data_IF_166504922255
#
_entry.id   IF_166504922255
#
_cell.length_a   1.000
_cell.length_b   1.000
_cell.length_c   1.000
_cell.angle_alpha   90.00
_cell.angle_beta   90.00
_cell.angle_gamma   90.00
#
_symmetry.space_group_name_H-M   'P 1'
#
loop_
_entity.id
_entity.type
_entity.pdbx_description
1 polymer ?
#
# COMPACT_ATOMS: atom_id res chain seq x y z
N UNK A 1 67.53 7.36 37.60
CA UNK A 1 66.43 6.25 37.13
C UNK A 1 65.07 7.07 37.32
N UNK A 2 63.76 7.06 36.96
CA UNK A 2 62.51 6.87 36.93
C UNK A 2 62.20 8.11 36.23
N UNK A 3 61.79 7.74 34.84
CA UNK A 3 61.15 8.84 33.86
C UNK A 3 59.41 8.86 34.79
N UNK A 4 58.91 10.46 34.66
CA UNK A 4 57.62 10.73 34.61
C UNK A 4 56.76 10.81 33.45
N UNK A 5 55.96 9.84 32.47
CA UNK A 5 55.37 10.62 31.23
C UNK A 5 53.81 11.33 31.69
N UNK A 6 54.05 12.26 31.19
CA UNK A 6 52.74 12.49 31.31
C UNK A 6 51.75 12.28 30.15
N UNK A 7 50.74 11.56 30.72
CA UNK A 7 49.96 11.14 29.80
C UNK A 7 48.73 11.97 29.57
N UNK A 8 48.86 13.00 28.12
CA UNK A 8 47.95 13.83 27.39
C UNK A 8 46.47 13.29 26.70
N UNK A 9 44.95 13.21 27.92
CA UNK A 9 44.06 12.83 27.52
C UNK A 9 43.61 13.55 26.21
N UNK A 10 43.92 12.71 24.99
CA UNK A 10 42.98 13.25 23.96
C UNK A 10 41.27 12.96 24.06
N UNK A 11 40.71 13.69 24.56
CA UNK A 11 39.23 13.42 24.06
C UNK A 11 38.91 14.03 22.44
N UNK A 12 38.63 12.93 22.06
CA UNK A 12 38.13 13.45 20.66
C UNK A 12 36.45 13.70 20.53
N UNK A 13 36.06 14.72 21.14
CA UNK A 13 34.92 14.87 20.77
C UNK A 13 34.38 14.58 18.78
N UNK A 14 33.68 13.53 19.15
CA UNK A 14 32.88 13.26 17.59
C UNK A 14 31.27 14.14 17.76
N UNK A 15 31.69 15.33 16.84
CA UNK A 15 31.14 16.25 16.69
C UNK A 15 29.57 15.06 16.03
N UNK A 16 28.76 14.76 16.18
CA UNK A 16 28.05 13.90 15.69
C UNK A 16 26.89 14.90 14.31
N UNK A 17 27.41 14.98 12.97
CA UNK A 17 26.83 15.43 12.03
C UNK A 17 25.38 15.19 12.10
N UNK A 18 24.78 15.80 12.23
CA UNK A 18 22.91 16.20 12.21
C UNK A 18 22.69 16.28 10.33
N UNK A 19 22.53 15.00 9.53
CA UNK A 19 22.11 15.03 8.42
C UNK A 19 20.94 15.22 8.56
N UNK A 20 20.01 16.23 8.46
CA UNK A 20 18.94 16.74 8.19
C UNK A 20 18.53 16.06 6.54
N UNK A 21 18.00 14.79 6.35
CA UNK A 21 17.66 14.67 5.16
C UNK A 21 16.16 15.40 4.93
N UNK A 22 16.83 16.37 3.58
CA UNK A 22 15.23 17.03 3.54
C UNK A 22 14.83 16.45 2.28
N UNK A 23 13.59 15.65 2.74
CA UNK A 23 13.03 14.94 1.70
C UNK A 23 11.95 16.16 0.64
N UNK A 24 12.60 15.57 -0.51
CA UNK A 24 11.72 16.55 -1.19
C UNK A 24 10.46 16.02 -1.79
N UNK A 25 9.61 17.12 -1.15
CA UNK A 25 7.98 17.30 -1.67
C UNK A 25 7.90 17.22 -2.74
N UNK A 26 7.12 16.83 -3.24
CA UNK A 26 6.97 16.37 -4.61
C UNK A 26 6.29 16.88 -5.33
N UNK A 27 6.11 18.00 -6.32
CA UNK A 27 5.63 18.86 -6.94
C UNK A 27 4.17 17.80 -7.35
N UNK A 28 2.87 18.53 -6.33
CA UNK A 28 1.82 17.80 -6.85
C UNK A 28 0.74 18.20 -8.45
N UNK A 29 0.80 17.93 -9.56
CA UNK A 29 0.34 18.05 -10.90
C UNK A 29 -0.82 18.47 -10.92
N UNK A 30 -1.07 18.60 -12.20
CA UNK A 30 -2.45 19.09 -12.34
C UNK A 30 -3.25 17.92 -12.64
N UNK A 31 -2.95 16.56 -12.03
CA UNK A 31 -3.76 15.51 -11.68
C UNK A 31 -4.19 15.12 -10.65
N UNK A 32 -3.40 16.00 -9.53
CA UNK A 32 -3.78 15.62 -7.90
C UNK A 32 -2.62 14.78 -7.65
N UNK A 33 -1.60 14.15 -8.15
CA UNK A 33 -0.75 13.31 -8.24
C UNK A 33 0.66 13.61 -7.71
N UNK A 34 1.57 13.15 -7.08
CA UNK A 34 2.99 13.93 -7.08
C UNK A 34 3.53 13.33 -8.43
N UNK A 35 4.66 14.54 -8.92
CA UNK A 35 5.04 14.29 -10.06
C UNK A 35 7.01 13.28 -9.86
N UNK A 36 7.09 12.67 -11.16
CA UNK A 36 7.92 11.39 -10.95
C UNK A 36 7.84 10.15 -10.82
N UNK A 37 8.84 9.04 -10.80
CA UNK A 37 8.66 7.58 -10.72
C UNK A 37 8.03 7.53 -10.16
N UNK A 38 7.22 6.14 -10.07
CA UNK A 38 5.99 5.88 -9.58
C UNK A 38 5.46 4.40 -10.35
N UNK A 39 5.15 3.21 -9.52
CA UNK A 39 4.72 2.19 -10.06
C UNK A 39 2.96 2.34 -10.19
N UNK A 40 2.65 1.87 -11.43
CA UNK A 40 1.22 1.82 -11.76
C UNK A 40 0.83 0.71 -11.25
N UNK A 41 -0.73 0.12 -10.75
CA UNK A 41 -1.20 -0.70 -10.46
C UNK A 41 -2.77 -0.34 -11.26
N UNK A 42 -3.14 -0.96 -12.01
CA UNK A 42 -4.93 -0.90 -12.49
C UNK A 42 -5.67 -1.96 -12.01
N UNK A 43 -6.54 -1.93 -11.77
CA UNK A 43 -7.43 -2.64 -10.95
C UNK A 43 -8.70 -2.71 -11.95
N UNK A 44 -9.18 -3.55 -12.98
CA UNK A 44 -9.71 -3.13 -13.96
C UNK A 44 -11.50 -4.03 -13.66
N UNK A 45 -12.74 -3.29 -13.75
CA UNK A 45 -13.74 -4.24 -13.76
C UNK A 45 -14.32 -4.54 -14.77
N UNK A 46 -14.32 -5.96 -15.08
CA UNK A 46 -15.17 -6.87 -16.08
C UNK A 46 -16.14 -7.47 -15.91
N UNK A 47 -16.86 -7.68 -17.40
CA UNK A 47 -18.34 -7.97 -16.78
C UNK A 47 -18.25 -9.40 -17.09
N UNK A 48 -17.21 -10.13 -17.65
CA UNK A 48 -16.82 -11.94 -17.91
C UNK A 48 -15.95 -12.07 -17.46
N UNK A 49 -15.85 -13.15 -16.59
CA UNK A 49 -14.45 -13.97 -16.18
C UNK A 49 -13.81 -13.98 -16.90
N UNK A 50 -12.43 -14.14 -16.31
CA UNK A 50 -11.32 -14.72 -17.02
C UNK A 50 -10.60 -15.73 -16.92
N UNK A 51 -10.71 -16.33 -18.33
CA UNK A 51 -10.05 -17.99 -18.42
C UNK A 51 -8.67 -17.85 -18.80
N UNK A 52 -8.08 -16.93 -19.35
CA UNK A 52 -6.42 -17.01 -19.54
C UNK A 52 -5.62 -17.18 -18.45
N UNK A 53 -4.59 -17.97 -18.02
CA UNK A 53 -3.69 -17.77 -17.37
C UNK A 53 -2.70 -16.22 -17.03
N UNK A 54 -2.70 -15.99 -15.86
CA UNK A 54 -2.14 -14.69 -16.26
C UNK A 54 -1.22 -14.25 -15.22
N UNK A 55 -0.60 -15.58 -14.33
CA UNK A 55 0.56 -15.19 -13.05
C UNK A 55 1.56 -15.45 -13.20
N UNK A 56 2.22 -14.47 -14.73
CA UNK A 56 3.05 -14.52 -14.90
C UNK A 56 4.00 -13.19 -14.36
N UNK A 57 3.48 -12.30 -13.84
CA UNK A 57 4.68 -10.88 -12.85
C UNK A 57 4.05 -10.31 -14.09
N UNK A 58 3.89 -10.30 -15.26
CA UNK A 58 3.59 -9.11 -16.32
C UNK A 58 2.49 -8.97 -16.05
N UNK A 59 2.36 -6.95 -16.10
CA UNK A 59 1.15 -6.22 -16.51
C UNK A 59 1.40 -5.69 -14.86
N UNK A 60 0.62 -4.33 -15.32
CA UNK A 60 0.32 -3.16 -14.14
C UNK A 60 -1.25 -3.76 -13.84
N UNK A 61 -1.40 -4.64 -13.84
CA UNK A 61 -3.49 -4.76 -14.01
C UNK A 61 -3.57 -5.72 -13.41
N UNK A 62 -4.58 -5.59 -12.74
CA UNK A 62 -5.51 -7.02 -12.16
C UNK A 62 -7.30 -6.49 -12.20
N UNK A 63 -7.43 -8.06 -13.19
CA UNK A 63 -9.15 -7.77 -13.53
C UNK A 63 -9.83 -8.36 -12.34
N UNK A 64 -10.91 -7.57 -12.11
CA UNK A 64 -12.15 -8.01 -11.00
C UNK A 64 -13.71 -8.01 -11.39
N UNK A 65 -14.28 -9.00 -10.76
CA UNK A 65 -15.69 -8.88 -11.30
C UNK A 65 -15.93 -7.22 -11.21
N UNK A 66 -17.00 -6.66 -12.65
CA UNK A 66 -17.97 -5.81 -12.06
C UNK A 66 -18.52 -5.40 -10.94
N UNK A 67 -19.19 -6.58 -10.13
CA UNK A 67 -20.02 -6.65 -9.01
C UNK A 67 -19.07 -7.27 -8.35
N UNK A 68 -19.37 -7.10 -7.06
CA UNK A 68 -18.93 -8.41 -5.85
C UNK A 68 -17.69 -7.56 -5.32
N UNK A 69 -17.28 -8.39 -4.16
CA UNK A 69 -16.27 -8.45 -3.44
C UNK A 69 -15.08 -9.56 -3.76
N UNK A 70 -14.08 -9.47 -3.57
CA UNK A 70 -13.00 -10.60 -4.14
C UNK A 70 -11.76 -10.41 -3.14
N UNK A 71 -10.62 -10.98 -2.69
CA UNK A 71 -9.55 -11.09 -2.21
C UNK A 71 -8.48 -10.78 -3.69
N UNK A 72 -7.47 -9.18 -2.68
CA UNK A 72 -6.48 -9.44 -3.46
C UNK A 72 -5.19 -9.65 -2.46
N UNK A 73 -5.33 -10.78 -2.57
CA UNK A 73 -3.81 -11.28 -1.54
C UNK A 73 -2.74 -10.12 -1.90
N UNK A 74 -1.50 -9.92 -0.33
CA UNK A 74 -0.36 -9.26 -0.47
C UNK A 74 0.54 -10.22 0.25
N UNK A 75 1.61 -9.82 -0.79
CA UNK A 75 2.70 -10.73 -0.55
C UNK A 75 3.81 -9.87 -0.24
N UNK A 76 4.89 -10.08 0.85
CA UNK A 76 6.03 -8.75 0.92
C UNK A 76 7.21 -9.42 -0.03
N UNK A 77 7.38 -8.60 -0.79
CA UNK A 77 8.72 -8.42 -2.12
C UNK A 77 9.54 -7.29 -1.81
N UNK A 78 10.76 -7.14 -2.67
CA UNK A 78 11.36 -6.26 -2.95
C UNK A 78 10.97 -5.31 -4.11
N UNK A 79 10.04 -5.32 -5.00
CA UNK A 79 9.36 -4.78 -5.73
C UNK A 79 7.87 -4.88 -6.52
N UNK A 80 6.93 -3.76 -6.71
CA UNK A 80 5.85 -3.97 -6.78
C UNK A 80 5.92 -4.94 -8.18
N UNK A 81 4.81 -6.17 -7.91
CA UNK A 81 4.41 -6.43 -8.92
C UNK A 81 3.11 -7.36 -8.80
N UNK A 82 2.70 -7.75 -9.72
CA UNK A 82 0.92 -8.34 -9.96
C UNK A 82 1.35 -9.62 -10.20
N UNK A 83 1.38 -10.71 -9.06
CA UNK A 83 1.82 -11.82 -9.38
C UNK A 83 0.55 -13.08 -10.02
N UNK A 84 -0.40 -12.85 -9.93
CA UNK A 84 -1.91 -12.96 -10.38
C UNK A 84 -2.52 -12.11 -10.52
N UNK A 85 -3.20 -11.92 -11.89
CA UNK A 85 -3.86 -10.71 -12.51
C UNK A 85 -5.41 -11.10 -12.40
N UNK A 86 -5.61 -12.50 -12.56
CA UNK A 86 -6.88 -12.74 -12.42
C UNK A 86 -8.02 -13.13 -11.20
N UNK A 87 -8.27 -12.11 -10.59
CA UNK A 87 -9.35 -11.84 -9.70
C UNK A 87 -10.97 -12.17 -10.00
N UNK A 88 -11.00 -13.28 -10.95
CA UNK A 88 -12.57 -13.61 -11.33
C UNK A 88 -12.21 -14.98 -11.09
N UNK A 89 -11.78 -16.00 -11.06
CA UNK A 89 -11.20 -17.75 -11.09
C UNK A 89 -11.49 -17.92 -9.40
N UNK A 90 -11.65 -17.14 -8.69
CA UNK A 90 -12.40 -17.26 -7.26
C UNK A 90 -11.27 -17.95 -6.18
N UNK A 91 -10.33 -17.74 -6.59
CA UNK A 91 -8.84 -17.66 -5.71
C UNK A 91 -8.68 -16.11 -5.40
N UNK A 92 -8.84 -15.96 -6.18
CA UNK A 92 -8.41 -14.15 -6.10
C UNK A 92 -7.26 -13.48 -6.75
N UNK A 93 -7.33 -12.74 -7.02
CA UNK A 93 -5.69 -11.61 -7.17
C UNK A 93 -4.16 -11.68 -6.39
N UNK A 94 -3.40 -11.54 -6.92
CA UNK A 94 -1.95 -11.57 -5.75
C UNK A 94 -1.29 -10.55 -6.53
N UNK A 95 -0.92 -9.18 -5.35
CA UNK A 95 0.31 -8.64 -5.58
C UNK A 95 1.11 -8.53 -4.91
N UNK A 96 2.33 -8.36 -5.32
CA UNK A 96 3.43 -8.16 -4.25
C UNK A 96 3.97 -6.56 -4.33
N UNK A 97 4.50 -6.53 -2.87
CA UNK A 97 4.89 -4.56 -2.44
C UNK A 97 5.59 -4.92 -1.16
N UNK A 98 6.60 -4.23 -1.29
CA UNK A 98 7.61 -4.00 0.02
C UNK A 98 6.44 -3.67 0.99
N UNK A 99 6.88 -4.06 2.16
CA UNK A 99 6.75 -3.53 3.84
C UNK A 99 7.07 -2.00 3.64
N UNK A 100 5.62 -1.37 4.25
CA UNK A 100 5.48 0.11 3.49
C UNK A 100 6.20 0.89 5.03
N UNK A 101 6.14 -0.27 6.02
CA UNK A 101 6.63 0.73 7.28
C UNK A 101 7.23 -0.56 8.01
N UNK A 102 8.57 -0.63 7.62
CA UNK A 102 9.23 -1.59 8.47
C UNK A 102 9.68 -1.61 9.91
N UNK A 103 9.76 -0.64 10.42
CA UNK A 103 10.28 0.14 11.56
C UNK A 103 9.21 0.45 12.11
N UNK A 104 8.07 0.27 12.30
CA UNK A 104 6.50 0.30 12.55
C UNK A 104 6.26 1.97 13.11
N UNK A 105 7.00 3.25 12.95
CA UNK A 105 7.25 4.04 13.20
C UNK A 105 5.51 5.49 12.72
N UNK A 106 5.36 4.61 11.50
CA UNK A 106 4.43 5.67 11.09
C UNK A 106 4.96 5.89 10.02
N UNK A 107 6.01 6.27 9.53
CA UNK A 107 6.54 6.64 8.30
C UNK A 107 6.66 6.13 7.29
N UNK A 108 5.96 5.77 6.08
CA UNK A 108 6.20 4.73 4.94
C UNK A 108 7.14 4.87 4.15
N UNK A 109 7.99 4.36 3.92
CA UNK A 109 8.85 3.75 2.92
C UNK A 109 8.44 4.06 1.64
N UNK A 110 7.18 4.60 0.82
CA UNK A 110 6.54 4.76 -0.14
C UNK A 110 5.10 6.02 0.17
N UNK A 111 4.70 6.47 -0.75
CA UNK A 111 3.23 6.68 -0.86
C UNK A 111 2.41 6.45 -1.82
N UNK A 112 0.66 5.78 -1.61
CA UNK A 112 -0.06 5.95 -2.40
C UNK A 112 -1.28 6.78 -2.61
N UNK A 113 -1.26 6.70 -4.37
CA UNK A 113 -2.22 7.44 -4.74
C UNK A 113 -3.21 6.96 -5.56
N UNK A 114 -4.95 7.54 -5.44
CA UNK A 114 -5.54 6.30 -6.17
C UNK A 114 -6.71 7.40 -6.92
N UNK A 115 -7.52 7.28 -8.10
CA UNK A 115 -8.47 7.95 -8.23
C UNK A 115 -9.21 6.92 -9.35
N UNK A 116 -10.81 7.02 -9.33
CA UNK A 116 -11.37 6.29 -10.28
C UNK A 116 -11.19 6.74 -11.60
N UNK A 117 -11.56 6.21 -12.60
CA UNK A 117 -11.25 6.46 -14.32
C UNK A 117 -12.21 5.40 -14.75
N UNK A 118 -12.23 5.89 -16.23
CA UNK A 118 -13.34 5.25 -17.25
C UNK A 118 -14.83 5.52 -16.74
N UNK A 119 -15.66 4.90 -17.24
CA UNK A 119 -17.15 5.20 -17.27
C UNK A 119 -18.21 5.94 -16.02
N UNK A 120 -18.22 7.23 -15.77
CA UNK A 120 -18.91 7.03 -14.56
C UNK A 120 -20.05 6.54 -13.70
N UNK A 121 -20.58 6.68 -12.85
CA UNK A 121 -21.57 5.71 -11.67
C UNK A 121 -21.39 4.82 -10.84
N UNK A 122 -19.72 4.45 -10.88
CA UNK A 122 -19.03 3.17 -10.37
C UNK A 122 -18.63 3.51 -9.42
N UNK A 123 -18.09 2.51 -8.38
CA UNK A 123 -17.74 2.75 -6.90
C UNK A 123 -17.01 1.19 -6.71
N UNK A 124 -15.72 1.64 -6.02
CA UNK A 124 -15.00 0.44 -5.35
C UNK A 124 -15.01 1.27 -3.63
N UNK A 125 -14.74 -0.08 -2.82
CA UNK A 125 -13.50 -0.24 -1.67
C UNK A 125 -13.02 -1.23 -1.29
N UNK A 126 -11.91 -0.74 -0.99
CA UNK A 126 -11.18 -1.29 -0.89
C UNK A 126 -9.84 -1.68 0.73
N UNK A 127 -10.53 -2.52 1.29
CA UNK A 127 -10.01 -2.51 3.06
C UNK A 127 -9.20 -3.48 3.20
N UNK A 128 -7.90 -2.95 3.43
CA UNK A 128 -7.22 -4.09 4.45
C UNK A 128 -6.97 -4.60 5.61
N UNK A 129 -7.24 -6.48 5.19
CA UNK A 129 -7.30 -7.33 6.31
C UNK A 129 -6.41 -8.29 6.18
N UNK A 130 -6.37 -8.67 7.59
CA UNK A 130 -5.02 -9.91 7.65
C UNK A 130 -5.97 -10.49 9.03
N UNK A 131 -5.09 -11.70 8.87
CA UNK A 131 -5.51 -12.55 10.10
C UNK A 131 -4.67 -13.48 11.14
N UNK A 132 -5.11 -13.42 12.55
CA UNK A 132 -4.35 -13.34 13.38
C UNK A 132 -5.15 -15.06 14.17
N UNK A 133 -4.55 -15.87 14.01
CA UNK A 133 -4.69 -17.02 14.83
C UNK A 133 -6.05 -17.97 14.12
N UNK A 134 -6.05 -17.73 12.76
CA UNK A 134 -6.92 -17.91 11.52
C UNK A 134 -8.26 -17.18 11.69
N UNK A 135 -8.26 -15.87 12.37
CA UNK A 135 -9.39 -15.48 12.37
C UNK A 135 -9.19 -13.89 11.29
N UNK A 136 -10.40 -13.52 10.87
CA UNK A 136 -10.25 -12.72 9.71
C UNK A 136 -10.53 -11.42 10.46
N UNK A 137 -9.50 -10.45 10.60
CA UNK A 137 -9.95 -8.98 10.88
C UNK A 137 -9.56 -8.06 9.94
N UNK A 138 -10.18 -6.95 9.53
CA UNK A 138 -10.40 -6.18 8.77
C UNK A 138 -10.50 -4.85 8.84
N UNK A 139 -9.86 -3.78 8.55
CA UNK A 139 -9.43 -2.38 8.81
C UNK A 139 -10.65 -1.49 8.64
N UNK A 140 -10.67 -0.84 9.97
CA UNK A 140 -12.31 0.38 10.10
C UNK A 140 -11.99 1.55 8.98
N UNK A 141 -10.47 1.66 8.44
CA UNK A 141 -10.48 2.37 7.62
C UNK A 141 -9.93 1.68 5.48
N UNK A 142 -10.31 2.56 5.24
CA UNK A 142 -10.71 1.92 3.79
C UNK A 142 -10.51 2.99 2.94
N UNK A 143 -10.13 2.83 1.64
CA UNK A 143 -10.34 3.65 0.38
C UNK A 143 -11.39 3.57 -0.36
N UNK A 144 -12.41 4.41 -0.48
CA UNK A 144 -13.69 4.64 -1.42
C UNK A 144 -13.27 5.44 -2.61
N UNK A 145 -13.45 4.69 -3.95
CA UNK A 145 -12.87 5.24 -5.12
C UNK A 145 -14.40 5.65 -5.83
N UNK A 146 -14.66 6.68 -6.20
CA UNK A 146 -16.11 7.22 -6.84
C UNK A 146 -16.02 7.49 -8.41
N UNK A 147 -16.43 7.23 -9.19
CA UNK A 147 -16.52 7.91 -10.12
C UNK A 147 -17.22 8.56 -10.55
N UNK A 148 -17.23 9.80 -10.56
CA UNK A 148 -18.02 11.36 -11.05
C UNK A 148 -17.84 10.97 -12.57
N UNK A 149 -18.66 12.12 -12.97
CA UNK A 149 -18.54 12.46 -14.28
C UNK A 149 -17.43 13.93 -14.41
N UNK A 150 -17.17 13.87 -15.87
CA UNK A 150 -15.94 15.05 -15.55
C UNK A 150 -14.68 14.60 -15.32
N UNK A 151 -14.17 15.53 -14.56
CA UNK A 151 -12.08 15.35 -14.35
C UNK A 151 -12.21 14.64 -13.34
N UNK A 152 -11.47 13.41 -13.12
CA UNK A 152 -10.84 12.42 -12.09
C UNK A 152 -9.52 13.17 -11.68
N UNK A 153 -9.32 13.20 -10.24
CA UNK A 153 -7.86 13.23 -9.84
C UNK A 153 -7.60 12.58 -8.78
N UNK A 154 -6.44 12.40 -8.46
CA UNK A 154 -5.75 11.17 -7.39
C UNK A 154 -5.64 12.04 -6.25
N UNK A 155 -5.97 11.06 -5.31
CA UNK A 155 -5.63 11.34 -3.49
C UNK A 155 -4.64 10.44 -3.02
N UNK A 156 -4.26 10.96 -1.84
CA UNK A 156 -3.36 10.26 -0.95
C UNK A 156 -4.62 9.04 -0.25
N UNK A 157 -4.11 7.78 -0.75
CA UNK A 157 -4.49 6.89 0.27
C UNK A 157 -3.49 6.30 0.81
N UNK A 158 -2.33 6.33 1.39
CA UNK A 158 -1.51 5.83 2.17
C UNK A 158 -1.67 5.15 2.95
N UNK A 159 -2.31 5.93 4.22
CA UNK A 159 -2.40 5.64 5.90
C UNK A 159 -3.27 4.11 5.58
N UNK A 160 -5.09 5.12 4.69
CA UNK A 160 -5.84 3.79 4.46
C UNK A 160 -6.01 2.39 3.79
N UNK A 161 -4.47 2.50 2.97
CA UNK A 161 -4.57 1.33 2.17
C UNK A 161 -3.16 0.81 2.49
N UNK A 162 -2.14 0.84 3.43
CA UNK A 162 -1.18 0.32 3.43
C UNK A 162 -1.02 -0.11 4.95
N UNK A 163 -1.89 0.17 6.00
CA UNK A 163 -2.50 -0.44 7.49
C UNK A 163 -3.62 -0.61 7.84
N UNK A 164 -3.76 -1.78 8.53
CA UNK A 164 -4.63 -2.26 8.99
C UNK A 164 -4.67 -1.27 10.79
N UNK A 165 -6.18 -0.75 10.68
CA UNK A 165 -6.89 -0.08 11.75
C UNK A 165 -7.68 -1.27 12.84
N UNK A 166 -7.57 -1.80 13.69
CA UNK A 166 -7.78 -2.51 14.48
C UNK A 166 -7.87 -2.30 16.13
N UNK A 167 -9.03 -2.97 16.68
CA UNK A 167 -8.42 -2.95 18.33
C UNK A 167 -9.12 -4.32 18.40
N UNK A 168 -7.74 -5.20 18.72
CA UNK A 168 -7.16 -6.48 18.65
C UNK A 168 -7.31 -6.94 20.33
N UNK A 169 -6.92 -6.07 21.36
CA UNK A 169 -7.57 -6.20 22.82
C UNK A 169 -9.30 -5.86 23.43
N UNK A 170 -9.39 -5.44 22.92
CA UNK A 170 -10.75 -4.55 23.13
C UNK A 170 -11.14 -3.67 24.21
N UNK A 171 -9.98 -2.92 23.88
CA UNK A 171 -9.94 -2.04 25.02
C UNK A 171 -10.94 -0.99 24.40
N UNK A 172 -11.50 -0.57 23.35
CA UNK A 172 -12.19 0.43 22.22
C UNK A 172 -10.97 1.54 21.73
N UNK A 173 -9.60 1.10 21.92
CA UNK A 173 -8.71 1.92 21.21
C UNK A 173 -8.19 1.23 20.07
N UNK A 174 -8.56 1.86 18.49
CA UNK A 174 -7.37 1.13 17.40
C UNK A 174 -6.06 1.53 17.72
N UNK A 175 -5.28 -0.05 17.25
CA UNK A 175 -3.83 0.26 16.74
C UNK A 175 -3.62 0.11 15.44
N UNK A 176 -2.67 0.63 14.82
CA UNK A 176 -2.14 0.82 13.42
C UNK A 176 -1.16 -0.62 13.31
N UNK A 177 -1.62 -1.27 12.84
CA UNK A 177 -0.58 -2.62 12.05
C UNK A 177 -0.51 -2.17 10.60
N UNK A 178 1.28 -1.68 10.24
CA UNK A 178 1.53 -1.78 8.75
C UNK A 178 1.03 -3.04 8.07
N UNK A 179 0.75 -2.75 7.13
CA UNK A 179 1.13 -4.27 5.63
C UNK A 179 2.31 -5.49 6.14
N UNK A 180 2.18 -6.28 6.97
CA UNK A 180 3.47 -6.93 6.98
C UNK A 180 4.14 -7.07 8.56
N UNK A 181 3.26 -6.49 9.38
CA UNK A 181 3.52 -6.21 10.80
C UNK A 181 3.33 -7.98 11.11
N UNK A 182 4.33 -8.39 12.19
CA UNK A 182 4.34 -9.80 12.41
C UNK A 182 3.55 -10.34 13.85
N UNK A 183 2.89 -9.09 13.94
CA UNK A 183 1.30 -9.53 15.09
C UNK A 183 0.33 -10.07 14.00
N UNK A 184 0.18 -9.80 12.83
CA UNK A 184 -0.73 -10.33 12.04
C UNK A 184 -0.16 -11.33 10.63
N UNK A 185 -0.93 -11.92 10.32
CA UNK A 185 -0.48 -12.77 8.87
C UNK A 185 -1.31 -13.10 7.65
N UNK A 186 -0.92 -12.88 6.85
CA UNK A 186 -1.76 -13.68 5.93
C UNK A 186 -2.50 -12.43 5.11
N UNK A 187 -1.88 -11.01 4.93
CA UNK A 187 -2.56 -9.61 4.76
C UNK A 187 -3.06 -9.90 2.89
N UNK A 188 -4.02 -9.01 2.72
CA UNK A 188 -5.26 -9.04 1.47
C UNK A 188 -6.10 -7.55 1.53
N UNK A 189 -6.35 -7.09 0.53
CA UNK A 189 -6.89 -5.96 0.41
C UNK A 189 -8.26 -6.87 0.09
N UNK A 190 -9.34 -6.63 0.70
CA UNK A 190 -10.72 -6.85 0.44
C UNK A 190 -11.70 -6.16 -0.72
N UNK A 191 -11.67 -6.47 -1.90
CA UNK A 191 -11.86 -4.76 -3.07
C UNK A 191 -13.28 -5.40 -3.21
N UNK A 192 -14.06 -4.63 -2.71
CA UNK A 192 -15.80 -4.55 -3.48
C UNK A 192 -15.56 -3.63 -4.43
N UNK A 193 -16.20 -4.33 -5.47
CA UNK A 193 -16.42 -3.69 -6.22
C UNK A 193 -18.07 -3.59 -6.82
N UNK A 194 -18.62 -1.85 -7.06
CA UNK A 194 -20.17 -1.60 -7.24
C UNK A 194 -19.81 -1.10 -8.79
N UNK A 195 -20.05 -1.67 -9.77
CA UNK A 195 -19.37 -1.00 -10.59
C UNK A 195 -18.32 0.05 -11.49
N UNK A 196 -17.15 0.17 -10.87
CA UNK A 196 -16.33 0.79 -11.43
C UNK A 196 -15.55 0.31 -12.60
N UNK A 197 -15.05 1.05 -13.27
CA UNK A 197 -13.94 0.43 -14.31
C UNK A 197 -13.03 0.36 -14.27
N UNK A 198 -12.52 1.36 -13.57
CA UNK A 198 -10.87 1.35 -13.21
C UNK A 198 -10.57 2.12 -12.06
N UNK A 199 -9.79 1.23 -11.22
CA UNK A 199 -9.44 2.13 -9.96
C UNK A 199 -7.90 1.96 -10.34
N UNK A 200 -7.27 3.03 -10.22
CA UNK A 200 -5.90 3.47 -10.59
C UNK A 200 -4.91 3.91 -9.31
N UNK A 201 -4.36 3.06 -8.95
CA UNK A 201 -3.09 3.41 -8.00
C UNK A 201 -1.70 3.84 -8.43
N UNK A 202 -1.10 4.90 -8.14
CA UNK A 202 0.17 5.48 -8.09
C UNK A 202 1.16 5.08 -6.67
N UNK A 203 2.02 4.36 -6.94
CA UNK A 203 2.73 4.20 -5.84
C UNK A 203 4.22 4.85 -5.63
N UNK A 204 4.78 5.89 -5.38
CA UNK A 204 5.85 6.46 -5.34
C UNK A 204 6.75 6.43 -4.17
N UNK A 205 8.35 5.79 -4.47
CA UNK A 205 9.37 5.74 -3.25
C UNK A 205 9.45 7.08 -2.83
N UNK A 206 10.04 7.35 -1.28
CA UNK A 206 10.14 8.55 -0.59
C UNK A 206 11.18 8.62 -0.59
#
# INVERSE_FOLDING_TARGET
MKRAIIYMAVVTVAIGMLFTVKTKAAAITGNGAPNGAHYNLNIIGVSKDKTAFMDSGIGHRIFVPLSGKIKINLLPGADFAVLDANGTDGNGATFSLPNPDPDNDGVTSYTVWARALGKPGGKSVTTPCAYLDGVEYCSTSNVVLVRDKGKSSFTNVTSQLLYVYIDLDGDGVEERYPLFDSALQDYFWSYDNNGLKLAQFRFYQN
#
